data_IF_971503922367
#
_entry.id   IF_971503922367
#
_cell.length_a   1.000
_cell.length_b   1.000
_cell.length_c   1.000
_cell.angle_alpha   90.00
_cell.angle_beta   90.00
_cell.angle_gamma   90.00
#
_symmetry.space_group_name_H-M   'P 1'
#
loop_
_entity.id
_entity.type
_entity.pdbx_description
1 polymer ?
#
# COMPACT_ATOMS: atom_id res chain seq x y z
N UNK A 1 -11.58 2.79 -7.15
CA UNK A 1 -11.08 1.33 -6.39
C UNK A 1 -10.07 1.41 -5.91
N UNK A 2 -10.10 0.84 -4.59
CA UNK A 2 -8.70 0.57 -4.00
C UNK A 2 -7.14 0.10 -4.57
N UNK A 3 -6.64 1.25 -4.70
CA UNK A 3 -4.96 0.87 -5.16
C UNK A 3 -5.08 -0.75 -4.00
N UNK A 4 -4.14 -1.78 -5.08
CA UNK A 4 -3.72 -2.84 -4.76
C UNK A 4 -2.16 -2.17 -3.86
N UNK A 5 -1.72 -3.44 -2.75
CA UNK A 5 -0.22 -3.09 -2.01
C UNK A 5 0.42 -3.08 -3.67
N UNK A 6 0.38 -3.72 -4.30
CA UNK A 6 1.48 -3.43 -5.50
C UNK A 6 1.45 -2.14 -6.10
N UNK A 7 0.05 -1.37 -6.07
CA UNK A 7 -0.21 -0.56 -7.05
C UNK A 7 0.52 0.88 -5.93
N UNK A 8 0.39 0.66 -4.97
CA UNK A 8 1.08 1.65 -3.57
C UNK A 8 2.23 1.72 -3.54
N UNK A 9 3.34 0.48 -3.68
CA UNK A 9 3.98 0.41 -3.48
C UNK A 9 4.46 0.61 -4.99
N UNK A 10 4.51 0.32 -6.26
CA UNK A 10 4.79 1.38 -7.39
C UNK A 10 5.01 2.61 -7.28
N UNK A 11 3.89 3.13 -6.32
CA UNK A 11 3.37 4.77 -6.70
C UNK A 11 4.81 4.96 -5.75
N UNK A 12 4.85 4.80 -5.35
CA UNK A 12 6.31 5.39 -4.61
C UNK A 12 7.89 4.93 -4.87
N UNK A 13 7.86 3.67 -5.66
CA UNK A 13 9.07 3.14 -5.64
C UNK A 13 10.08 3.53 -6.43
N UNK A 14 9.62 4.82 -7.14
CA UNK A 14 11.00 5.67 -7.90
C UNK A 14 11.72 6.82 -6.89
N UNK A 15 10.63 7.58 -5.97
CA UNK A 15 11.06 8.30 -4.91
C UNK A 15 12.02 6.87 -3.70
N UNK A 16 11.47 6.08 -3.47
CA UNK A 16 12.35 4.89 -3.10
C UNK A 16 13.66 4.82 -2.71
N UNK A 17 13.69 4.16 -4.67
CA UNK A 17 15.12 3.89 -5.34
C UNK A 17 16.16 5.16 -5.29
N UNK A 18 15.50 6.13 -5.42
CA UNK A 18 16.51 7.62 -5.18
C UNK A 18 17.04 7.77 -3.60
N UNK A 19 16.15 7.52 -2.94
CA UNK A 19 16.42 7.43 -1.34
C UNK A 19 17.50 5.99 -0.58
N UNK A 20 16.92 5.37 -1.30
CA UNK A 20 17.64 3.67 -1.05
C UNK A 20 19.28 3.80 -1.96
N UNK A 21 19.27 4.60 -3.11
CA UNK A 21 20.49 5.04 -3.31
C UNK A 21 21.68 5.31 -2.46
N UNK A 22 21.59 6.13 -1.93
CA UNK A 22 22.28 6.71 -0.81
C UNK A 22 22.65 5.73 0.34
N UNK A 23 21.50 4.99 0.47
CA UNK A 23 21.78 3.86 1.92
C UNK A 23 22.28 2.29 1.65
N UNK A 24 22.41 2.53 0.32
CA UNK A 24 22.15 0.67 -0.77
C UNK A 24 22.67 -0.29 0.45
N UNK A 25 23.68 0.11 1.39
CA UNK A 25 24.61 -1.38 1.75
C UNK A 25 23.36 -1.64 3.50
N UNK A 26 22.97 -0.45 3.67
CA UNK A 26 22.67 -0.32 4.73
C UNK A 26 20.95 -1.28 5.33
N UNK A 27 20.56 -0.64 3.91
CA UNK A 27 18.71 -1.10 3.43
C UNK A 27 19.05 -2.64 2.87
N UNK A 28 19.60 -2.91 2.24
CA UNK A 28 20.25 -4.36 2.02
C UNK A 28 20.59 -4.99 3.11
N UNK A 29 21.25 -5.00 3.43
CA UNK A 29 21.28 -5.52 5.04
C UNK A 29 20.11 -5.94 5.98
N UNK A 30 19.39 -4.98 6.17
CA UNK A 30 18.28 -4.83 6.96
C UNK A 30 17.08 -6.29 6.24
N UNK A 31 17.09 -5.75 4.62
CA UNK A 31 16.30 -6.65 4.05
C UNK A 31 17.08 -7.90 3.87
N UNK A 32 18.00 -8.11 4.13
CA UNK A 32 18.43 -9.35 3.95
C UNK A 32 18.26 -10.16 5.40
N UNK A 33 18.54 -9.51 6.19
CA UNK A 33 18.34 -9.56 7.76
C UNK A 33 16.86 -10.39 8.03
N UNK A 34 16.14 -10.23 6.98
CA UNK A 34 14.63 -10.15 7.35
C UNK A 34 13.70 -11.23 6.00
N UNK A 35 15.02 -12.06 5.80
CA UNK A 35 15.05 -12.82 4.18
C UNK A 35 13.82 -12.57 3.30
N UNK A 36 14.05 -11.11 3.19
CA UNK A 36 13.27 -10.46 2.29
C UNK A 36 14.11 -10.28 0.76
N UNK A 37 14.90 -10.64 0.89
CA UNK A 37 16.06 -10.69 -0.56
C UNK A 37 17.10 -11.79 0.00
N UNK A 38 17.22 -12.69 -1.53
CA UNK A 38 18.19 -13.17 -1.96
C UNK A 38 19.34 -13.36 -1.35
N UNK A 39 20.49 -14.32 -0.55
CA UNK A 39 21.64 -13.65 -0.54
C UNK A 39 22.61 -13.59 -1.71
N UNK A 40 22.24 -14.13 -2.61
CA UNK A 40 22.85 -13.18 -4.16
C UNK A 40 22.21 -11.69 -4.69
N UNK A 41 20.94 -11.81 -4.23
CA UNK A 41 20.77 -10.09 -4.40
C UNK A 41 21.72 -8.94 -3.55
N UNK A 42 21.81 -9.37 -2.35
CA UNK A 42 22.10 -8.83 -1.06
C UNK A 42 23.65 -8.62 -1.78
N UNK A 43 24.65 -9.81 -2.47
CA UNK A 43 26.20 -10.22 -2.78
C UNK A 43 25.86 -8.75 -3.69
N UNK A 44 24.86 -8.74 -4.70
CA UNK A 44 24.65 -8.02 -6.31
C UNK A 44 25.19 -6.48 -5.17
N UNK A 45 24.32 -6.30 -4.51
CA UNK A 45 24.13 -4.90 -3.63
C UNK A 45 25.70 -4.43 -3.05
N UNK A 46 26.41 -5.63 -2.62
CA UNK A 46 27.71 -4.96 -1.46
C UNK A 46 28.27 -4.68 -2.54
N UNK A 47 28.83 -5.78 -3.56
CA UNK A 47 30.04 -5.76 -4.64
C UNK A 47 29.51 -5.25 -5.89
N UNK A 48 28.60 -5.33 -6.15
CA UNK A 48 28.25 -5.67 -8.26
C UNK A 48 29.13 -3.96 -8.38
N UNK A 49 29.20 -4.22 -9.64
CA UNK A 49 29.99 -3.11 -10.58
C UNK A 49 28.94 -2.23 -11.09
N UNK A 50 27.87 -2.18 -11.00
CA UNK A 50 27.14 -1.24 -11.24
C UNK A 50 26.66 -0.08 -10.08
N UNK A 51 26.45 1.28 -10.30
CA UNK A 51 26.08 2.59 -9.94
C UNK A 51 25.51 1.90 -8.69
N UNK A 52 25.33 2.79 -7.48
CA UNK A 52 24.12 2.43 -6.23
C UNK A 52 22.65 2.42 -6.78
N UNK A 53 22.59 3.61 -7.53
CA UNK A 53 20.99 4.25 -8.52
C UNK A 53 20.64 2.44 -9.17
N UNK A 54 21.60 2.32 -10.17
CA UNK A 54 21.11 0.72 -10.70
C UNK A 54 20.58 -0.08 -9.65
N UNK A 55 21.67 -0.20 -8.82
CA UNK A 55 21.78 -1.63 -7.81
C UNK A 55 20.24 -1.31 -6.97
N UNK A 56 20.35 -0.06 -6.61
CA UNK A 56 18.92 0.37 -5.71
C UNK A 56 17.74 0.00 -7.15
N UNK A 57 17.21 0.00 -8.09
CA UNK A 57 16.25 0.13 -9.27
C UNK A 57 16.36 -1.50 -9.19
N UNK A 58 17.11 -2.30 -9.41
CA UNK A 58 16.88 -3.81 -9.21
C UNK A 58 16.42 -4.30 -8.01
N UNK A 59 17.18 -3.86 -6.76
CA UNK A 59 16.50 -3.70 -5.49
C UNK A 59 15.00 -3.54 -5.40
N UNK A 60 14.49 -2.33 -5.65
CA UNK A 60 13.05 -2.02 -6.05
C UNK A 60 12.35 -2.75 -6.73
N UNK A 61 12.94 -3.11 -7.87
CA UNK A 61 12.27 -4.00 -8.84
C UNK A 61 11.58 -5.51 -8.24
N UNK A 62 12.93 -6.19 -7.99
CA UNK A 62 12.64 -7.56 -7.27
C UNK A 62 11.57 -7.60 -5.80
N UNK A 63 11.77 -6.42 -4.88
CA UNK A 63 10.50 -6.14 -4.19
C UNK A 63 9.38 -6.05 -4.85
N UNK A 64 9.01 -5.38 -5.36
CA UNK A 64 7.88 -5.11 -6.32
C UNK A 64 7.19 -6.21 -6.85
N UNK A 65 8.54 -7.31 -7.75
CA UNK A 65 8.19 -8.63 -8.42
C UNK A 65 7.88 -9.53 -7.52
N UNK A 66 8.06 -9.70 -6.22
CA UNK A 66 7.73 -10.64 -5.02
C UNK A 66 6.52 -10.30 -4.28
N UNK A 67 6.53 -8.90 -4.50
CA UNK A 67 4.86 -8.04 -3.86
C UNK A 67 3.93 -8.43 -4.79
N UNK A 68 3.86 -8.52 -5.69
CA UNK A 68 3.07 -9.45 -6.89
C UNK A 68 2.39 -10.32 -6.99
N UNK A 69 3.64 -11.51 -6.92
CA UNK A 69 4.05 -12.83 -6.60
C UNK A 69 3.17 -12.96 -5.76
N UNK A 70 2.84 -12.27 -4.52
CA UNK A 70 3.19 -12.92 -3.19
C UNK A 70 1.61 -13.34 -2.44
N UNK A 71 1.42 -14.37 -2.16
CA UNK A 71 -0.12 -15.00 -2.08
C UNK A 71 -1.01 -14.19 -0.43
N UNK A 72 -0.10 -13.40 -0.31
CA UNK A 72 -0.45 -12.24 0.64
C UNK A 72 0.21 -10.88 0.91
N UNK A 73 -0.05 -10.27 -0.56
CA UNK A 73 1.09 -9.01 -1.25
C UNK A 73 0.66 -7.57 0.08
N UNK A 74 -0.31 -7.45 0.95
CA UNK A 74 -0.56 -6.70 2.01
C UNK A 74 0.91 -6.71 3.30
N UNK A 75 0.65 -8.25 3.69
CA UNK A 75 1.67 -8.89 4.78
C UNK A 75 3.28 -8.68 4.60
N UNK A 76 3.48 -8.73 3.11
CA UNK A 76 4.42 -8.51 2.41
C UNK A 76 4.97 -7.28 2.70
N UNK A 77 4.29 -6.72 2.13
CA UNK A 77 4.49 -5.09 1.89
C UNK A 77 4.94 -4.84 3.40
N UNK A 78 3.95 -4.92 4.57
CA UNK A 78 4.17 -4.59 6.01
C UNK A 78 5.60 -5.13 6.34
N UNK A 79 5.94 -5.99 6.48
CA UNK A 79 7.77 -6.56 6.46
C UNK A 79 8.47 -5.74 5.86
N UNK A 80 8.34 -5.57 4.46
CA UNK A 80 9.54 -4.48 3.72
C UNK A 80 9.28 -3.22 4.26
N UNK A 81 8.19 -2.55 4.64
CA UNK A 81 8.38 -1.25 5.23
C UNK A 81 9.05 -1.74 7.02
N UNK A 82 9.13 -1.95 7.17
CA UNK A 82 9.52 -3.09 9.37
C UNK A 82 11.06 -2.72 8.71
N UNK A 83 11.04 -3.05 7.39
CA UNK A 83 13.14 -3.25 7.29
C UNK A 83 13.52 -2.34 7.14
N UNK A 84 12.76 -1.46 6.00
CA UNK A 84 13.44 -0.17 5.78
C UNK A 84 12.89 1.04 6.58
N UNK A 85 12.38 0.79 8.08
CA UNK A 85 12.17 1.80 8.74
C UNK A 85 13.38 1.30 10.22
N UNK A 86 13.83 0.06 9.96
CA UNK A 86 14.12 -0.42 10.98
C UNK A 86 16.03 0.15 11.03
N UNK A 87 16.41 0.26 9.86
CA UNK A 87 17.62 0.89 9.27
C UNK A 87 17.77 2.34 8.31
N UNK A 88 16.73 2.35 7.88
CA UNK A 88 16.81 3.41 6.85
C UNK A 88 17.22 4.39 7.51
N UNK A 89 17.21 5.50 6.49
CA UNK A 89 17.85 7.08 6.83
C UNK A 89 16.50 7.46 7.40
N UNK A 90 16.13 9.12 7.45
CA UNK A 90 14.89 9.41 7.90
C UNK A 90 13.76 9.84 6.80
N UNK A 91 14.41 9.98 5.54
CA UNK A 91 14.04 10.14 3.90
C UNK A 91 13.72 8.62 3.63
N UNK A 92 14.10 7.39 3.84
CA UNK A 92 13.41 6.10 3.40
C UNK A 92 11.95 6.13 4.55
N UNK A 93 12.11 6.54 5.98
CA UNK A 93 11.55 6.46 7.00
C UNK A 93 10.11 7.26 6.81
N UNK A 94 10.32 8.37 6.10
CA UNK A 94 9.28 8.74 5.71
C UNK A 94 8.48 8.76 5.07
N UNK A 95 9.15 8.11 3.50
CA UNK A 95 8.33 7.82 2.63
C UNK A 95 7.61 6.40 2.96
N UNK A 96 8.22 5.42 3.60
CA UNK A 96 7.58 4.58 4.20
C UNK A 96 6.08 4.59 4.73
N UNK A 97 6.42 5.66 5.80
CA UNK A 97 5.08 6.46 6.67
C UNK A 97 4.31 6.89 5.56
N UNK A 98 4.49 7.69 4.67
CA UNK A 98 3.47 8.21 4.00
C UNK A 98 2.82 6.76 3.14
N UNK A 99 3.79 5.78 2.64
CA UNK A 99 2.89 4.48 1.78
C UNK A 99 2.47 3.75 3.26
N UNK A 100 2.13 3.75 4.08
CA UNK A 100 1.46 2.61 5.15
C UNK A 100 0.52 3.60 5.83
N UNK A 101 0.26 5.18 5.88
CA UNK A 101 -0.59 6.00 5.98
C UNK A 101 -1.74 5.90 4.92
N UNK A 102 -1.02 5.34 3.11
CA UNK A 102 -1.80 5.60 2.25
C UNK A 102 -3.23 4.24 2.17
N UNK A 103 -1.67 3.39 2.49
CA UNK A 103 -2.53 1.89 2.86
C UNK A 103 -3.80 2.17 4.09
N UNK A 104 -3.41 2.13 4.82
CA UNK A 104 -4.69 2.71 5.52
C UNK A 104 -5.83 3.04 5.29
N UNK A 105 -5.34 4.25 4.54
CA UNK A 105 -6.90 5.31 4.03
C UNK A 105 -7.33 4.45 3.07
N UNK A 106 -6.45 3.75 2.27
CA UNK A 106 -7.30 2.77 0.47
C UNK A 106 -8.22 2.04 1.68
N UNK A 107 -8.19 0.97 2.91
CA UNK A 107 -8.64 -0.15 3.10
C UNK A 107 -9.69 0.59 3.77
N UNK A 108 -9.79 2.03 4.43
CA UNK A 108 -11.32 2.42 5.33
C UNK A 108 -12.21 2.70 4.34
N UNK A 109 -11.35 3.16 2.97
CA UNK A 109 -12.23 3.97 1.99
C UNK A 109 -12.91 2.44 1.24
N UNK A 110 -12.51 1.87 1.08
CA UNK A 110 -13.03 0.36 0.29
C UNK A 110 -14.44 -0.30 1.44
N UNK A 111 -14.09 -0.39 2.52
CA UNK A 111 -15.23 -0.47 3.63
C UNK A 111 -16.54 0.62 3.50
N UNK A 112 -16.06 1.87 3.61
CA UNK A 112 -17.18 2.71 3.81
C UNK A 112 -18.06 2.66 2.33
N UNK A 113 -17.38 2.34 1.13
CA UNK A 113 -18.12 2.31 -0.09
C UNK A 113 -19.07 0.96 0.19
N UNK A 114 -18.47 0.21 0.68
CA UNK A 114 -19.48 -1.11 0.51
C UNK A 114 -20.98 -1.03 1.62
N UNK A 115 -20.64 -0.10 2.63
CA UNK A 115 -21.79 0.10 3.93
C UNK A 115 -23.37 0.87 2.69
N UNK A 116 -23.24 1.41 1.87
CA UNK A 116 -24.05 2.48 1.34
C UNK A 116 -24.90 1.61 0.12
N UNK A 117 -26.08 0.61 1.11
CA UNK A 117 -27.35 0.56 0.96
C UNK A 117 -28.15 0.02 1.66
N UNK A 118 -28.51 1.55 2.44
CA UNK A 118 -29.99 1.87 3.55
C UNK A 118 -30.62 2.55 2.16
N UNK A 119 -31.62 1.54 2.15
CA UNK A 119 -32.75 2.35 1.47
C UNK A 119 -33.02 2.88 2.35
N UNK A 120 -33.62 4.55 1.49
CA UNK A 120 -34.92 5.44 1.97
C UNK A 120 -36.18 4.73 1.96
N UNK A 121 -36.89 4.69 3.21
CA UNK A 121 -38.31 4.96 3.13
C UNK A 121 -38.66 5.99 2.46
N UNK A 122 -38.69 6.02 1.61
CA UNK A 122 -40.08 6.79 0.95
C UNK A 122 -41.52 6.24 2.00
N UNK A 123 -41.80 6.48 3.13
CA UNK A 123 -43.04 6.23 3.42
C UNK A 123 -44.32 7.40 2.99
N UNK A 124 -44.66 7.21 1.94
CA UNK A 124 -45.87 7.98 1.07
C UNK A 124 -46.93 8.29 2.36
N UNK A 125 -47.68 9.11 2.79
CA UNK A 125 -48.43 9.88 3.60
C UNK A 125 -49.77 10.01 2.18
N UNK A 126 -50.17 8.91 2.23
CA UNK A 126 -51.67 9.02 0.96
C UNK A 126 -52.90 9.06 2.01
N UNK A 127 -53.62 10.75 1.48
CA UNK A 127 -54.66 11.43 2.28
C UNK A 127 -55.94 10.38 1.80
N UNK A 128 -56.34 9.92 2.60
CA UNK A 128 -58.09 9.05 2.34
C UNK A 128 -59.14 9.75 2.65
N UNK A 129 -59.50 9.98 1.52
CA UNK A 129 -61.03 10.64 1.37
C UNK A 129 -61.95 10.23 1.94
N UNK A 130 -62.92 10.46 3.11
CA UNK A 130 -64.24 10.12 3.74
C UNK A 130 -65.67 11.27 2.84
N UNK A 131 -65.67 10.87 1.68
CA UNK A 131 -66.96 11.68 0.97
C UNK A 131 -68.91 11.27 1.40
N UNK A 132 -69.01 12.06 2.36
CA UNK A 132 -70.10 11.84 2.27
C UNK A 132 -71.53 11.22 2.57
N UNK A 133 -72.91 11.72 3.47
CA UNK A 133 -74.02 11.15 3.74
C UNK A 133 -74.60 11.68 5.25
N UNK A 134 -76.25 12.34 5.26
CA UNK A 134 -76.91 12.79 4.03
C UNK A 134 -77.75 13.52 4.98
N UNK A 135 -78.40 14.04 4.40
CA UNK A 135 -79.87 15.34 4.95
C UNK A 135 -80.99 14.50 5.17
N UNK A 136 -81.53 15.27 6.18
CA UNK A 136 -82.86 15.30 5.85
C UNK A 136 -83.46 15.98 7.50
#
# INVERSE_FOLDING_TARGET
>A
MAKSASDLFRSISAKLKDSISSDLVVVSTSLYARSLITTQLHEEMLEGLDSNSNKAAKLVTVLQENLHAHTNPETYLQKVCSALKEKGQKQIVDIVNELEHTLSISVVQAIKSSSISIDEPEDTLSAADGTQGIQN
#
